data_IF_455038104391
#
_entry.id   IF_455038104391
#
_cell.length_a   1.000
_cell.length_b   1.000
_cell.length_c   1.000
_cell.angle_alpha   90.00
_cell.angle_beta   90.00
_cell.angle_gamma   90.00
#
_symmetry.space_group_name_H-M   'P 1'
#
loop_
_entity.id
_entity.type
_entity.pdbx_description
1 polymer ?
#
# COMPACT_ATOMS: atom_id res chain seq x y z
N UNK A 1 -1.77 -5.93 -19.56
CA UNK A 1 -0.87 -5.01 -18.54
C UNK A 1 0.10 -4.19 -19.36
N UNK A 2 -0.27 -2.59 -19.94
CA UNK A 2 1.35 -1.91 -20.53
C UNK A 2 1.42 -0.76 -19.18
N UNK A 3 2.96 -1.14 -18.65
CA UNK A 3 3.11 0.07 -17.95
C UNK A 3 3.28 1.59 -18.33
N UNK A 4 2.74 2.45 -18.06
CA UNK A 4 3.46 3.80 -17.77
C UNK A 4 4.67 3.78 -17.54
N UNK A 5 5.80 4.46 -17.98
CA UNK A 5 7.17 4.76 -17.20
C UNK A 5 6.83 5.76 -16.23
N UNK A 6 7.52 6.04 -15.16
CA UNK A 6 7.61 7.43 -14.83
C UNK A 6 7.82 8.57 -15.72
N UNK A 7 9.01 8.49 -16.62
CA UNK A 7 9.52 9.47 -17.74
C UNK A 7 9.07 10.33 -18.35
N UNK A 8 7.61 8.73 -18.28
CA UNK A 8 6.41 9.60 -19.47
C UNK A 8 5.31 10.45 -18.60
N UNK A 9 5.53 10.77 -16.86
CA UNK A 9 5.34 11.55 -16.57
C UNK A 9 5.49 12.62 -16.13
N UNK A 10 4.61 13.88 -16.49
CA UNK A 10 5.78 14.92 -15.98
C UNK A 10 4.62 16.00 -15.33
N UNK A 11 5.05 16.90 -14.26
CA UNK A 11 3.91 18.15 -14.02
C UNK A 11 3.43 18.89 -14.70
N UNK A 12 2.40 19.68 -14.72
CA UNK A 12 1.94 20.30 -15.50
C UNK A 12 2.14 20.99 -16.54
N UNK A 13 2.06 20.40 -17.91
CA UNK A 13 2.56 21.52 -18.94
C UNK A 13 1.50 21.74 -19.90
N UNK A 14 1.78 22.94 -20.92
CA UNK A 14 1.04 22.95 -21.99
C UNK A 14 0.56 22.07 -23.07
N UNK A 15 -0.07 21.58 -23.50
CA UNK A 15 -0.32 20.35 -24.37
C UNK A 15 0.01 19.02 -24.22
N UNK A 16 -0.17 18.37 -22.85
CA UNK A 16 -0.11 17.04 -21.95
C UNK A 16 -1.38 17.25 -21.22
N UNK A 17 -1.38 15.73 -21.12
CA UNK A 17 -3.04 15.04 -20.71
C UNK A 17 -3.25 15.11 -18.94
N UNK A 18 -3.64 15.86 -18.70
CA UNK A 18 -3.86 15.95 -16.62
C UNK A 18 -4.79 14.94 -16.37
N UNK A 19 -3.88 13.84 -15.51
CA UNK A 19 -4.59 12.79 -14.79
C UNK A 19 -5.89 13.35 -14.08
N UNK A 20 -5.72 14.35 -13.45
CA UNK A 20 -7.23 15.08 -13.20
C UNK A 20 -8.18 15.39 -14.36
N UNK A 21 -8.25 15.17 -15.19
CA UNK A 21 -9.05 15.16 -16.17
C UNK A 21 -9.45 13.80 -16.99
N UNK A 22 -8.34 12.74 -16.66
CA UNK A 22 -8.77 11.65 -17.55
C UNK A 22 -9.71 10.94 -16.28
N UNK A 23 -10.36 9.42 -17.28
CA UNK A 23 -10.89 8.60 -16.64
C UNK A 23 -10.12 7.58 -16.03
N UNK A 24 -9.76 7.74 -14.53
CA UNK A 24 -8.69 6.97 -13.79
C UNK A 24 -9.58 5.68 -13.14
N UNK A 25 -8.98 4.57 -12.96
CA UNK A 25 -9.33 3.35 -11.95
C UNK A 25 -8.28 3.44 -10.96
N UNK A 26 -8.27 3.49 -9.22
CA UNK A 26 -8.07 3.82 -8.82
C UNK A 26 -8.13 2.31 -7.77
N UNK A 27 -6.90 1.53 -7.48
CA UNK A 27 -7.21 0.77 -6.75
C UNK A 27 -6.99 1.41 -4.92
N UNK A 28 -7.30 1.27 -4.22
CA UNK A 28 -7.56 1.88 -2.89
C UNK A 28 -7.13 0.79 -1.59
N UNK A 29 -6.09 0.87 -1.04
CA UNK A 29 -5.77 -0.24 -0.04
C UNK A 29 -4.06 -0.50 0.56
N UNK A 30 -3.96 -0.82 1.65
CA UNK A 30 -2.74 -0.71 1.93
C UNK A 30 -2.01 -2.13 1.62
N UNK A 31 -0.44 -2.80 2.31
CA UNK A 31 -0.33 -3.37 2.03
C UNK A 31 -0.61 -4.96 2.33
N UNK A 32 -0.70 -6.21 1.19
CA UNK A 32 -1.46 -7.21 1.38
C UNK A 32 -2.72 -7.30 1.77
N UNK A 33 -3.62 -6.43 1.01
CA UNK A 33 -4.80 -6.51 0.47
C UNK A 33 -5.58 -7.29 -0.37
N UNK A 34 -4.13 -7.82 -1.75
CA UNK A 34 -4.42 -8.06 -3.01
C UNK A 34 -4.21 -7.45 -4.27
N UNK A 35 -3.63 -6.64 -3.58
CA UNK A 35 -4.21 -5.41 -5.03
C UNK A 35 -2.83 -6.13 -6.48
N UNK A 36 -1.73 -6.64 -6.29
CA UNK A 36 -0.67 -6.69 -7.05
C UNK A 36 -1.57 -7.95 -7.93
N UNK A 37 -1.93 -9.23 -7.29
CA UNK A 37 -2.99 -10.11 -7.74
C UNK A 37 -3.43 -10.14 -8.53
N UNK A 38 -4.72 -9.11 -7.76
CA UNK A 38 -5.65 -8.63 -8.42
C UNK A 38 -5.21 -8.01 -9.81
N UNK A 39 -4.25 -7.12 -10.34
CA UNK A 39 -4.02 -6.93 -11.34
C UNK A 39 -3.65 -7.55 -12.33
N UNK A 40 -2.76 -8.71 -11.66
CA UNK A 40 -2.25 -9.93 -12.62
C UNK A 40 -2.85 -10.75 -13.19
N UNK A 41 -4.40 -10.76 -12.02
CA UNK A 41 -5.36 -11.47 -13.25
C UNK A 41 -6.39 -10.74 -13.88
N UNK A 42 -6.83 -9.42 -13.63
CA UNK A 42 -7.15 -8.31 -14.78
C UNK A 42 -6.74 -8.11 -16.28
N UNK A 43 -5.02 -8.58 -16.17
CA UNK A 43 -4.46 -7.97 -17.41
C UNK A 43 -4.48 -9.36 -18.24
N UNK A 44 -4.73 -10.65 -17.78
CA UNK A 44 -5.56 -11.59 -18.18
C UNK A 44 -7.04 -11.20 -19.04
N UNK A 45 -7.46 -10.36 -18.24
CA UNK A 45 -8.86 -10.28 -19.16
C UNK A 45 -9.19 -9.48 -19.55
N UNK A 46 -8.77 -8.35 -19.71
CA UNK A 46 -8.40 -7.03 -20.21
C UNK A 46 -6.98 -6.29 -20.22
N UNK A 47 -6.60 -5.60 -21.47
CA UNK A 47 -5.75 -5.00 -21.89
C UNK A 47 -5.98 -3.20 -20.90
N UNK A 48 -5.35 -2.69 -20.55
CA UNK A 48 -5.09 -1.65 -19.52
C UNK A 48 -3.88 -1.08 -19.45
N UNK A 49 -3.39 0.19 -19.19
CA UNK A 49 -2.14 0.90 -18.75
C UNK A 49 -2.53 1.29 -17.31
N UNK A 50 -1.34 0.81 -16.52
CA UNK A 50 -0.52 0.94 -15.16
C UNK A 50 0.20 2.18 -14.82
N UNK A 51 -0.17 3.04 -14.22
CA UNK A 51 0.65 4.44 -14.02
C UNK A 51 1.81 3.91 -13.35
N UNK A 52 2.85 4.05 -13.08
CA UNK A 52 3.70 3.98 -11.96
C UNK A 52 3.32 3.47 -10.36
N UNK A 53 4.00 2.66 -9.48
CA UNK A 53 3.41 2.47 -8.54
C UNK A 53 3.28 3.55 -7.74
N UNK A 54 2.54 3.20 -6.67
CA UNK A 54 2.96 4.81 -5.07
C UNK A 54 4.69 4.67 -5.05
N UNK A 55 5.55 3.57 -4.97
CA UNK A 55 6.31 3.87 -4.20
C UNK A 55 7.42 4.34 -5.55
N UNK A 56 7.71 4.15 -6.91
CA UNK A 56 7.82 5.08 -7.97
C UNK A 56 7.58 6.24 -7.73
N UNK A 57 5.76 6.66 -7.61
CA UNK A 57 5.87 8.20 -7.46
C UNK A 57 6.49 8.49 -6.81
N UNK A 58 6.45 7.90 -5.60
CA UNK A 58 6.69 8.25 -4.35
C UNK A 58 8.72 9.22 -4.44
N UNK A 59 9.17 7.81 -5.11
CA UNK A 59 11.20 8.74 -5.16
C UNK A 59 11.20 9.35 -5.99
N UNK A 60 10.37 9.32 -7.63
CA UNK A 60 10.18 10.31 -8.30
C UNK A 60 9.88 11.54 -7.95
N UNK A 61 8.47 11.94 -7.07
CA UNK A 61 8.19 13.39 -6.99
C UNK A 61 8.08 13.83 -5.46
N UNK A 62 8.16 13.29 -4.25
CA UNK A 62 7.96 12.90 -3.07
C UNK A 62 9.54 13.33 -2.35
N UNK A 63 10.60 12.37 -2.91
CA UNK A 63 11.92 12.23 -2.62
C UNK A 63 13.10 12.78 -3.39
N UNK A 64 12.17 13.34 -4.94
CA UNK A 64 12.88 14.16 -5.81
C UNK A 64 13.70 13.41 -6.50
N UNK A 65 13.61 11.63 -6.56
CA UNK A 65 14.44 11.10 -7.78
C UNK A 65 15.54 10.08 -6.43
N UNK A 66 15.16 10.30 -4.89
CA UNK A 66 16.49 9.25 -4.31
C UNK A 66 15.60 8.33 -3.63
N UNK A 67 16.36 7.04 -3.72
CA UNK A 67 15.91 5.90 -4.08
C UNK A 67 16.66 5.22 -2.68
N UNK A 68 14.90 5.44 -2.07
CA UNK A 68 15.86 5.36 0.07
C UNK A 68 15.01 3.95 -0.02
N UNK A 69 16.08 3.05 0.63
CA UNK A 69 15.45 1.90 1.07
C UNK A 69 15.63 1.48 2.04
N UNK A 70 15.51 2.17 3.27
CA UNK A 70 14.77 2.02 4.61
C UNK A 70 13.24 2.76 4.42
N UNK A 71 12.51 1.62 4.99
CA UNK A 71 11.27 1.38 4.91
C UNK A 71 10.69 2.81 6.35
N UNK A 72 11.05 2.46 6.88
CA UNK A 72 10.98 3.47 8.31
C UNK A 72 11.61 5.05 8.00
N UNK A 73 12.88 5.54 7.32
CA UNK A 73 12.54 6.49 6.66
C UNK A 73 11.70 6.58 5.56
N UNK A 74 11.03 6.18 4.82
CA UNK A 74 10.31 6.11 3.68
C UNK A 74 8.92 7.09 4.23
N UNK A 75 8.69 6.19 5.27
CA UNK A 75 7.04 6.24 5.76
C UNK A 75 7.56 7.97 6.79
N UNK A 76 8.24 7.89 7.58
CA UNK A 76 8.72 9.40 7.94
C UNK A 76 8.68 10.34 6.73
N UNK A 77 9.39 10.20 6.01
CA UNK A 77 9.48 11.06 4.71
C UNK A 77 7.95 11.29 4.23
N UNK A 78 7.15 10.17 3.84
CA UNK A 78 6.20 10.52 3.47
C UNK A 78 5.29 11.02 3.99
N UNK A 79 5.03 11.19 5.95
CA UNK A 79 3.79 11.66 6.24
C UNK A 79 4.87 13.07 6.56
N UNK A 80 5.64 13.69 7.16
CA UNK A 80 6.42 14.78 6.52
C UNK A 80 6.40 15.43 5.35
N UNK A 81 5.55 14.89 4.53
CA UNK A 81 5.04 15.45 3.07
C UNK A 81 3.55 15.35 2.72
N UNK A 82 3.23 14.63 4.03
CA UNK A 82 1.32 14.89 4.11
C UNK A 82 1.21 15.69 4.77
N UNK A 83 1.82 16.23 5.30
CA UNK A 83 1.95 17.38 6.60
C UNK A 83 1.65 19.07 6.05
N UNK A 84 2.73 18.87 4.69
CA UNK A 84 2.66 20.04 3.75
C UNK A 84 1.70 19.68 2.92
N UNK A 85 1.06 18.42 2.06
CA UNK A 85 0.60 18.36 0.94
C UNK A 85 -0.74 17.54 1.60
N UNK A 86 -1.88 17.79 1.70
CA UNK A 86 -2.51 17.08 2.57
C UNK A 86 -3.48 16.01 1.53
N UNK A 87 -3.37 16.20 0.47
CA UNK A 87 -4.35 15.60 -0.66
C UNK A 87 -2.94 14.41 -0.61
N UNK A 88 -1.90 14.16 -0.44
CA UNK A 88 -0.43 13.19 -0.27
C UNK A 88 -0.23 12.74 -1.85
N UNK A 89 -0.36 11.52 -1.93
CA UNK A 89 -0.25 10.71 -3.63
C UNK A 89 -1.19 11.51 -4.45
N UNK A 90 -2.58 11.56 -3.76
CA UNK A 90 -3.63 11.58 -4.90
C UNK A 90 -3.82 13.30 -4.95
N UNK A 91 -3.10 14.09 -4.60
CA UNK A 91 -2.78 15.89 -4.70
C UNK A 91 -1.51 15.31 -5.70
N UNK A 92 -0.40 14.60 -5.31
CA UNK A 92 0.66 14.02 -6.58
C UNK A 92 0.27 13.79 -8.02
N UNK A 93 -0.68 12.82 -7.62
CA UNK A 93 -1.35 12.51 -9.21
C UNK A 93 -2.24 13.38 -9.69
N UNK A 94 -3.02 14.48 -9.26
CA UNK A 94 -3.58 15.43 -10.01
C UNK A 94 -2.59 16.44 -10.69
N UNK A 95 -1.38 16.52 -10.35
CA UNK A 95 -0.29 17.79 -10.88
C UNK A 95 0.02 16.98 -11.90
N UNK A 96 0.35 15.84 -12.22
CA UNK A 96 0.79 14.60 -13.59
C UNK A 96 -0.06 14.64 -14.61
N UNK A 97 0.53 14.69 -15.69
CA UNK A 97 0.08 14.65 -17.38
C UNK A 97 0.99 13.30 -17.85
N UNK A 98 -0.03 13.03 -19.02
CA UNK A 98 0.82 12.19 -19.72
C UNK A 98 0.59 12.86 -20.99
N UNK A 99 1.91 12.60 -21.94
CA UNK A 99 2.29 13.19 -23.24
C UNK A 99 1.27 12.90 -24.23
N UNK A 100 0.68 11.51 -24.12
CA UNK A 100 -0.54 11.04 -24.90
C UNK A 100 -1.33 10.58 -24.23
N UNK A 101 -2.79 10.61 -24.69
CA UNK A 101 -4.46 10.08 -24.49
C UNK A 101 -3.84 8.99 -24.44
N UNK A 102 -4.11 7.88 -23.17
CA UNK A 102 -4.29 6.73 -23.54
C UNK A 102 -5.20 5.97 -23.96
N UNK A 103 -4.50 5.00 -24.60
CA UNK A 103 -5.42 3.84 -25.78
C UNK A 103 -6.19 2.80 -25.14
N UNK A 104 -6.28 2.91 -23.76
CA UNK A 104 -6.98 1.90 -22.61
C UNK A 104 -7.48 2.22 -21.32
N UNK A 105 -7.89 1.73 -20.47
CA UNK A 105 -8.14 2.26 -19.37
C UNK A 105 -7.00 2.32 -18.57
N UNK A 106 -6.82 3.70 -17.68
CA UNK A 106 -5.49 3.38 -16.55
C UNK A 106 -6.15 3.15 -15.35
N UNK A 107 -5.19 2.58 -15.37
CA UNK A 107 -4.67 2.35 -13.56
C UNK A 107 -4.14 2.80 -12.41
N UNK A 108 -4.42 2.98 -11.37
CA UNK A 108 -3.19 3.15 -10.44
C UNK A 108 -3.34 2.84 -9.15
N UNK A 109 -2.33 1.58 -8.77
CA UNK A 109 -2.22 1.42 -7.57
C UNK A 109 -1.60 2.20 -6.67
N UNK A 110 -2.31 2.64 -5.50
CA UNK A 110 -1.29 3.63 -4.27
C UNK A 110 -2.34 4.22 -3.84
N UNK A 111 -3.10 4.44 -3.47
CA UNK A 111 -4.20 5.36 -2.48
C UNK A 111 -4.33 4.50 -1.27
N UNK A 112 -4.16 4.79 -0.20
CA UNK A 112 -3.58 3.73 0.75
C UNK A 112 -5.04 4.84 2.70
N UNK A 113 -4.94 6.23 2.28
CA UNK A 113 -5.35 7.07 3.39
C UNK A 113 -6.52 8.16 3.25
N UNK A 114 -7.29 8.30 4.35
CA UNK A 114 -8.37 9.14 4.22
C UNK A 114 -7.87 10.32 3.75
N UNK A 115 -7.00 11.32 3.90
CA UNK A 115 -7.30 12.60 3.51
C UNK A 115 -6.28 12.51 1.51
N UNK A 116 -5.77 11.35 1.28
CA UNK A 116 -5.87 10.95 0.14
C UNK A 116 -7.14 10.48 -1.02
N UNK A 117 -7.80 9.84 -0.64
CA UNK A 117 -9.22 9.32 -1.33
C UNK A 117 -10.20 10.90 -1.13
N UNK A 118 -9.83 11.41 0.23
CA UNK A 118 -10.70 12.57 0.18
C UNK A 118 -10.31 13.42 -0.99
N UNK A 119 -9.38 13.93 -1.41
CA UNK A 119 -8.67 14.69 -2.83
C UNK A 119 -9.14 14.18 -4.01
N UNK A 120 -8.86 12.70 -3.96
CA UNK A 120 -9.17 12.06 -5.10
C UNK A 120 -10.40 12.18 -5.35
N UNK A 121 -11.60 12.10 -4.56
CA UNK A 121 -12.87 11.86 -4.82
C UNK A 121 -13.50 13.09 -5.28
N UNK A 122 -12.94 14.59 -5.68
CA UNK A 122 -12.99 15.77 -5.95
C UNK A 122 -13.09 15.59 -7.61
N UNK A 123 -12.54 14.83 -8.22
CA UNK A 123 -12.10 14.56 -9.46
C UNK A 123 -13.32 13.56 -9.78
N UNK A 124 -14.04 13.68 -10.84
CA UNK A 124 -15.39 12.95 -11.18
C UNK A 124 -15.07 12.16 -12.24
N UNK A 125 -14.43 11.97 -12.87
CA UNK A 125 -13.74 10.91 -13.82
C UNK A 125 -13.14 9.86 -13.16
N UNK A 126 -12.70 10.07 -11.71
CA UNK A 126 -12.14 9.35 -11.04
C UNK A 126 -12.80 8.46 -10.38
N UNK A 127 -12.59 6.63 -10.16
CA UNK A 127 -13.19 5.73 -9.91
C UNK A 127 -12.03 4.71 -8.92
N UNK A 128 -12.68 4.00 -7.98
CA UNK A 128 -12.39 3.31 -6.86
C UNK A 128 -12.40 2.17 -6.39
N UNK A 129 -11.51 1.43 -6.30
CA UNK A 129 -11.52 0.05 -6.13
C UNK A 129 -11.39 0.04 -4.69
N UNK A 130 -12.18 -0.69 -4.02
CA UNK A 130 -11.48 -0.74 -2.59
C UNK A 130 -11.60 -2.11 -2.30
N UNK A 131 -10.35 -2.53 -1.82
CA UNK A 131 -9.79 -4.03 -1.84
C UNK A 131 -9.44 -3.80 -0.33
N UNK A 132 -9.92 -4.92 0.55
CA UNK A 132 -9.73 -4.66 1.98
C UNK A 132 -9.35 -6.32 2.21
N UNK A 133 -8.77 -6.46 4.09
CA UNK A 133 -8.22 -7.57 4.20
C UNK A 133 -7.93 -7.30 5.65
N UNK A 134 -8.52 -7.75 6.91
CA UNK A 134 -8.18 -7.80 8.21
C UNK A 134 -6.47 -7.72 8.40
N UNK A 135 -5.95 -7.17 9.20
CA UNK A 135 -4.28 -6.78 9.17
C UNK A 135 -3.80 -8.52 10.31
N UNK A 136 -4.53 -9.25 10.51
CA UNK A 136 -3.81 -10.33 10.87
C UNK A 136 -3.80 -10.93 9.46
N UNK A 137 -4.79 -11.21 8.38
CA UNK A 137 -5.00 -11.76 7.54
C UNK A 137 -4.09 -11.11 6.13
N UNK A 138 -3.60 -10.18 6.42
CA UNK A 138 -2.35 -9.24 5.74
C UNK A 138 -0.94 -9.75 6.26
N UNK A 139 -0.98 -9.53 7.56
CA UNK A 139 0.29 -9.77 7.70
C UNK A 139 0.78 -11.36 7.97
N UNK A 140 -0.07 -12.78 7.78
CA UNK A 140 0.09 -13.64 7.18
C UNK A 140 0.55 -13.61 5.45
N UNK A 141 -0.35 -12.51 4.54
CA UNK A 141 0.32 -12.60 3.31
C UNK A 141 1.35 -11.72 2.78
N UNK A 142 2.44 -11.59 3.89
CA UNK A 142 3.50 -10.34 3.99
C UNK A 142 4.64 -11.67 4.29
N UNK A 143 4.07 -12.33 5.31
CA UNK A 143 5.31 -13.31 5.96
C UNK A 143 5.33 -14.32 4.26
N UNK A 144 6.43 -14.90 4.13
CA UNK A 144 7.14 -15.68 3.25
C UNK A 144 6.95 -14.85 1.94
N UNK A 145 6.64 -13.92 1.82
CA UNK A 145 6.99 -12.44 0.61
C UNK A 145 7.96 -12.33 0.65
N UNK A 146 8.94 -12.21 -0.40
CA UNK A 146 10.12 -12.00 -0.68
C UNK A 146 10.38 -10.39 -0.98
N UNK A 147 9.94 -9.28 -0.78
CA UNK A 147 10.15 -7.84 -0.91
C UNK A 147 11.40 -7.01 -0.86
N UNK A 148 12.03 -6.81 -1.67
CA UNK A 148 13.60 -6.28 -1.80
C UNK A 148 13.62 -4.44 -1.05
N UNK A 149 12.31 -4.29 -0.55
CA UNK A 149 12.52 -3.06 0.19
C UNK A 149 12.24 -3.32 1.95
N UNK A 150 12.51 -4.82 2.18
CA UNK A 150 11.76 -5.46 3.60
C UNK A 150 13.27 -5.45 4.22
N UNK A 151 14.34 -4.71 3.99
CA UNK A 151 15.72 -4.80 4.71
C UNK A 151 15.31 -3.47 5.73
N UNK A 152 15.02 -3.36 6.60
CA UNK A 152 14.28 -3.22 7.99
C UNK A 152 16.15 -3.13 8.61
N UNK A 153 17.51 -2.28 8.16
CA UNK A 153 18.01 -1.89 8.59
C UNK A 153 18.24 -1.58 10.47
N UNK A 154 18.64 -2.54 10.95
CA UNK A 154 18.64 -2.62 12.64
C UNK A 154 19.86 -1.50 12.83
N UNK A 155 19.29 -0.61 13.14
CA UNK A 155 20.03 0.60 13.40
C UNK A 155 20.95 0.02 14.80
N UNK A 156 22.40 -0.23 14.26
CA UNK A 156 23.29 -0.60 15.21
C UNK A 156 23.44 -0.03 16.56
N UNK A 157 22.69 0.85 16.49
CA UNK A 157 22.94 1.85 18.26
C UNK A 157 22.03 1.12 19.06
N UNK A 158 21.01 0.43 18.78
CA UNK A 158 19.90 -0.34 20.06
C UNK A 158 20.86 -1.56 20.13
N UNK A 159 21.36 -2.21 19.34
CA UNK A 159 22.24 -3.45 19.32
C UNK A 159 23.87 -3.18 21.05
N UNK A 160 23.87 -2.38 20.55
CA UNK A 160 25.14 -1.68 21.58
C UNK A 160 24.88 -1.42 23.33
N UNK A 161 23.66 -1.10 23.25
CA UNK A 161 23.41 -0.94 25.04
C UNK A 161 22.94 -2.11 25.60
N UNK A 162 22.63 -3.46 24.77
CA UNK A 162 22.63 -4.92 24.82
C UNK A 162 23.56 -6.12 25.18
N UNK A 163 25.03 -4.82 25.39
CA UNK A 163 26.46 -5.81 25.10
C UNK A 163 26.56 -5.96 26.94
N UNK A 164 25.64 -7.27 27.30
CA UNK A 164 26.48 -8.19 28.10
C UNK A 164 25.25 -9.20 28.53
N UNK A 165 24.76 -10.32 27.17
CA UNK A 165 24.07 -11.22 27.94
C UNK A 165 23.60 -11.80 26.22
N UNK A 166 24.58 -11.80 25.31
CA UNK A 166 23.83 -12.49 24.24
C UNK A 166 23.78 -13.88 24.65
N UNK A 167 22.53 -14.10 25.13
CA UNK A 167 22.04 -15.91 25.18
C UNK A 167 21.33 -15.90 23.54
N UNK A 168 22.22 -17.30 23.18
CA UNK A 168 21.74 -17.72 21.47
C UNK A 168 20.39 -17.87 22.03
N UNK A 169 19.06 -17.47 21.60
CA UNK A 169 17.46 -17.51 21.83
C UNK A 169 17.44 -18.42 20.63
N UNK A 170 18.13 -19.80 20.39
CA UNK A 170 17.78 -20.93 19.75
C UNK A 170 16.85 -21.42 20.33
N UNK A 171 15.56 -21.20 20.25
CA UNK A 171 14.54 -21.81 20.96
C UNK A 171 12.91 -20.96 19.93
N UNK A 172 12.31 -21.99 19.53
CA UNK A 172 10.98 -21.55 18.79
C UNK A 172 9.78 -20.65 20.20
N UNK A 173 10.36 -20.70 21.05
CA UNK A 173 9.52 -19.95 21.61
C UNK A 173 9.54 -18.67 21.92
N UNK A 174 10.39 -17.86 21.30
CA UNK A 174 11.30 -16.78 21.44
C UNK A 174 10.41 -15.40 20.39
N UNK A 175 9.62 -15.82 19.37
CA UNK A 175 9.09 -15.30 18.73
C UNK A 175 7.86 -14.48 19.14
N UNK A 176 6.79 -15.19 20.16
CA UNK A 176 5.32 -14.52 20.61
C UNK A 176 5.93 -13.48 21.26
N UNK A 177 7.07 -13.66 22.41
CA UNK A 177 7.47 -12.72 23.23
C UNK A 177 8.02 -11.34 22.54
N UNK A 178 9.29 -11.60 21.45
CA UNK A 178 9.42 -10.70 20.82
C UNK A 178 8.48 -10.21 20.05
N UNK A 179 6.94 -10.94 19.98
CA UNK A 179 6.14 -9.80 19.27
C UNK A 179 5.47 -8.95 19.57
N UNK A 180 4.94 -9.51 21.26
CA UNK A 180 4.14 -8.88 22.75
C UNK A 180 4.94 -7.99 23.16
N UNK A 181 6.45 -7.68 22.70
CA UNK A 181 7.02 -6.78 23.10
C UNK A 181 7.16 -5.19 21.68
N UNK A 182 6.73 -5.55 20.43
CA UNK A 182 6.39 -4.53 19.86
C UNK A 182 5.55 -3.42 20.20
N UNK A 183 5.57 -2.01 20.41
CA UNK A 183 5.04 -0.89 20.31
C UNK A 183 3.87 -0.60 19.60
N UNK A 184 2.74 -0.35 20.41
CA UNK A 184 1.40 -0.62 19.44
C UNK A 184 0.68 -1.77 19.14
N UNK A 185 1.23 -2.44 19.33
CA UNK A 185 1.11 -4.32 18.35
C UNK A 185 -0.27 -4.91 18.86
N UNK A 186 -0.72 -4.15 20.24
CA UNK A 186 -1.95 -5.12 20.85
C UNK A 186 -3.14 -4.05 20.66
N UNK A 187 -2.72 -2.62 19.28
CA UNK A 187 -3.72 -1.94 18.45
C UNK A 187 -4.39 -2.30 17.47
N UNK A 188 -3.82 -3.56 17.01
CA UNK A 188 -3.79 -3.97 16.02
C UNK A 188 -3.91 -5.51 15.81
N UNK A 189 -3.64 -6.26 16.72
CA UNK A 189 -3.59 -7.58 16.65
C UNK A 189 -3.90 -8.02 18.20
N UNK A 190 -4.88 -8.54 18.45
CA UNK A 190 -5.44 -9.49 19.86
C UNK A 190 -4.07 -10.84 20.13
N UNK A 191 -3.86 -10.56 21.16
CA UNK A 191 -2.81 -11.72 21.95
C UNK A 191 -3.33 -13.48 20.98
N UNK A 192 -4.74 -13.86 20.58
CA UNK A 192 -4.65 -15.05 19.91
C UNK A 192 -3.87 -14.92 18.46
N UNK A 193 -4.35 -13.90 18.02
CA UNK A 193 -3.21 -13.24 16.79
C UNK A 193 -1.99 -13.83 16.86
N UNK A 194 -1.22 -12.85 17.66
CA UNK A 194 0.20 -12.64 17.82
C UNK A 194 0.73 -14.33 17.66
N UNK A 195 -0.13 -14.82 19.14
CA UNK A 195 0.28 -16.49 18.75
C UNK A 195 0.28 -17.18 17.59
N UNK A 196 -0.97 -17.01 16.86
CA UNK A 196 -1.22 -17.51 15.38
C UNK A 196 -0.01 -17.42 14.55
N UNK A 197 0.63 -16.05 14.53
CA UNK A 197 1.65 -15.11 13.72
C UNK A 197 2.72 -16.28 13.67
N UNK A 198 3.30 -16.29 15.32
CA UNK A 198 4.25 -16.23 16.09
C UNK A 198 4.78 -18.35 15.71
N UNK A 199 3.47 -18.75 15.41
CA UNK A 199 3.89 -20.44 14.99
C UNK A 199 4.15 -20.11 13.39
N UNK A 200 3.94 -19.57 12.66
CA UNK A 200 4.19 -19.71 11.35
C UNK A 200 5.37 -20.46 10.72
N UNK A 201 5.39 -21.03 9.83
CA UNK A 201 6.96 -21.64 9.78
C UNK A 201 7.93 -20.64 8.72
N UNK A 202 8.26 -19.52 9.52
CA UNK A 202 9.53 -18.78 9.18
C UNK A 202 10.20 -18.15 10.07
N UNK A 203 11.38 -17.08 9.69
CA UNK A 203 11.95 -17.06 10.63
C UNK A 203 11.83 -15.96 11.17
N UNK A 204 12.20 -15.60 12.73
CA UNK A 204 11.71 -14.70 13.75
C UNK A 204 11.85 -13.42 13.41
N UNK A 205 13.00 -12.89 12.86
CA UNK A 205 13.17 -11.40 11.82
C UNK A 205 12.50 -11.19 10.98
N UNK A 206 12.27 -12.01 10.62
CA UNK A 206 11.34 -11.84 9.25
C UNK A 206 9.40 -11.93 9.71
N UNK A 207 8.81 -12.53 10.51
CA UNK A 207 7.67 -12.41 10.93
C UNK A 207 8.08 -10.93 11.84
N UNK A 208 8.23 -10.91 12.57
CA UNK A 208 8.40 -8.87 13.21
C UNK A 208 8.65 -8.30 12.22
N UNK A 209 9.83 -8.23 11.13
CA UNK A 209 9.45 -7.32 10.53
C UNK A 209 8.26 -7.14 9.23
N UNK A 210 7.10 -8.47 9.25
CA UNK A 210 6.19 -8.11 8.28
C UNK A 210 5.18 -7.13 9.50
N UNK A 211 4.83 -7.33 10.39
CA UNK A 211 3.98 -6.98 11.60
C UNK A 211 4.81 -5.90 11.84
N UNK A 212 5.84 -5.53 11.84
CA UNK A 212 6.21 -4.04 12.19
C UNK A 212 5.31 -3.12 10.71
N UNK A 213 5.79 -3.52 9.69
CA UNK A 213 5.30 -3.15 8.25
C UNK A 213 3.39 -2.46 8.77
N UNK A 214 2.80 -3.60 9.18
CA UNK A 214 1.33 -3.33 9.53
C UNK A 214 1.05 -2.51 10.70
N UNK A 215 1.80 -2.64 11.30
CA UNK A 215 1.75 -1.36 12.65
C UNK A 215 2.22 -0.40 11.86
N UNK A 216 3.32 0.05 11.16
CA UNK A 216 3.68 1.33 10.36
C UNK A 216 2.30 1.77 9.86
N UNK A 217 2.12 0.83 8.77
CA UNK A 217 0.91 1.46 7.98
C UNK A 217 -0.55 2.10 8.67
N UNK A 218 -0.82 1.07 9.59
CA UNK A 218 -1.50 1.55 10.40
C UNK A 218 -1.47 3.12 11.73
N UNK A 219 -0.06 3.60 12.27
CA UNK A 219 -0.22 4.46 12.38
C UNK A 219 0.42 5.51 11.65
N UNK A 220 0.23 5.46 10.04
CA UNK A 220 0.47 6.28 8.95
C UNK A 220 -0.70 6.52 8.07
N UNK A 221 -1.85 5.41 8.23
CA UNK A 221 -3.06 5.83 7.49
C UNK A 221 -3.96 4.94 8.28
N UNK A 222 -4.92 5.37 8.20
CA UNK A 222 -6.78 4.24 8.74
C UNK A 222 -7.43 3.84 7.39
N UNK A 223 -7.25 3.15 6.78
CA UNK A 223 -7.71 2.29 5.80
C UNK A 223 -9.18 1.85 6.23
N UNK A 224 -9.72 2.22 7.27
CA UNK A 224 -10.78 1.91 7.48
C UNK A 224 -11.82 3.09 7.91
N UNK A 225 -11.26 4.53 8.14
CA UNK A 225 -12.12 5.76 7.82
C UNK A 225 -11.82 6.32 6.14
N UNK A 226 -11.10 5.46 5.33
CA UNK A 226 -10.88 5.82 4.14
C UNK A 226 -12.06 5.17 2.83
N UNK A 227 -12.17 4.10 3.56
CA UNK A 227 -13.21 3.26 3.32
C UNK A 227 -14.43 3.56 3.56
N UNK A 228 -14.70 4.26 4.83
CA UNK A 228 -16.16 4.57 5.02
C UNK A 228 -15.90 5.25 4.51
N UNK A 229 -15.40 6.68 4.40
CA UNK A 229 -15.52 7.64 3.19
C UNK A 229 -16.04 7.31 2.00
N UNK A 230 -15.07 6.61 1.36
CA UNK A 230 -15.95 6.46 0.14
C UNK A 230 -16.94 5.80 0.01
N UNK A 231 -17.34 5.37 0.69
CA UNK A 231 -18.78 4.22 0.81
C UNK A 231 -20.06 4.55 0.85
N UNK A 232 -19.59 5.75 2.05
CA UNK A 232 -20.89 6.75 2.32
C UNK A 232 -20.94 7.95 1.33
N UNK A 233 -19.57 8.63 0.80
CA UNK A 233 -19.77 9.68 -0.03
C UNK A 233 -20.08 9.72 -1.50
N UNK A 234 -19.28 8.48 -2.15
CA UNK A 234 -19.53 8.28 -3.59
C UNK A 234 -20.99 6.96 -3.73
N UNK A 235 -21.35 7.59 -4.85
CA UNK A 235 -22.25 6.09 -5.84
C UNK A 235 -21.53 4.75 -5.88
N UNK A 236 -22.52 3.75 -6.28
CA UNK A 236 -21.83 2.48 -6.41
C UNK A 236 -21.36 2.80 -8.28
N UNK A 237 -21.75 3.69 -9.07
CA UNK A 237 -20.85 3.81 -9.96
C UNK A 237 -19.11 4.43 -10.04
N UNK A 238 -19.05 5.00 -9.32
CA UNK A 238 -17.72 5.66 -8.65
C UNK A 238 -17.01 5.32 -7.76
N UNK A 239 -17.71 3.98 -7.09
CA UNK A 239 -16.57 2.91 -5.83
C UNK A 239 -17.24 1.59 -6.03
N UNK A 240 -16.71 0.54 -6.10
CA UNK A 240 -16.71 -0.59 -5.98
C UNK A 240 -15.87 -1.26 -4.74
N UNK A 241 -16.63 -2.02 -3.15
CA UNK A 241 -15.81 -2.71 -2.48
C UNK A 241 -16.14 -3.99 -2.72
N UNK A 242 -14.68 -4.91 -2.40
CA UNK A 242 -14.11 -6.04 -2.73
C UNK A 242 -13.24 -6.69 -1.18
N UNK A 243 -13.85 -7.38 -0.65
CA UNK A 243 -13.21 -8.15 0.56
C UNK A 243 -12.15 -9.77 -0.19
N UNK A 244 -11.28 -9.54 0.16
CA UNK A 244 -10.17 -10.23 -0.77
C UNK A 244 -10.19 -11.87 0.20
N UNK A 245 -11.14 -11.41 1.19
CA UNK A 245 -11.31 -13.34 2.25
C UNK A 245 -12.59 -13.78 1.18
N UNK A 246 -13.85 -12.81 1.03
CA UNK A 246 -14.50 -13.37 0.24
C UNK A 246 -14.84 -13.98 -1.32
N UNK A 247 -13.73 -13.15 -1.83
CA UNK A 247 -13.42 -13.55 -2.92
C UNK A 247 -12.12 -14.26 -3.20
N UNK A 248 -12.17 -15.18 -4.29
CA UNK A 248 -10.50 -15.14 -4.80
C UNK A 248 -9.64 -14.35 -5.91
N UNK A 249 -8.72 -13.71 -6.36
CA UNK A 249 -8.15 -13.12 -7.13
C UNK A 249 -8.73 -12.87 -8.07
N UNK A 250 -9.12 -13.91 -8.97
CA UNK A 250 -10.15 -14.18 -9.96
C UNK A 250 -11.46 -13.30 -10.34
N UNK A 251 -12.01 -14.16 -9.09
CA UNK A 251 -13.32 -13.33 -8.45
C UNK A 251 -13.30 -12.00 -8.29
N UNK A 252 -12.39 -11.26 -7.97
CA UNK A 252 -11.87 -10.08 -7.76
C UNK A 252 -11.77 -9.09 -9.19
N UNK A 253 -11.15 -10.07 -9.70
CA UNK A 253 -10.43 -9.34 -11.00
C UNK A 253 -12.08 -9.22 -11.87
N UNK A 254 -12.84 -10.57 -12.30
CA UNK A 254 -13.55 -10.65 -12.94
C UNK A 254 -14.53 -9.74 -12.48
N UNK A 255 -15.30 -9.21 -10.84
CA UNK A 255 -15.83 -8.01 -10.44
C UNK A 255 -15.92 -6.97 -10.84
N UNK A 256 -14.53 -6.55 -10.99
CA UNK A 256 -13.84 -5.15 -11.23
C UNK A 256 -14.07 -5.29 -12.86
N UNK A 257 -14.06 -6.09 -13.63
CA UNK A 257 -13.98 -5.77 -14.95
C UNK A 257 -15.64 -5.99 -14.82
N UNK A 258 -16.52 -6.38 -14.52
CA UNK A 258 -18.44 -5.98 -14.81
C UNK A 258 -18.87 -4.71 -14.37
N UNK A 259 -18.14 -4.47 -13.66
CA UNK A 259 -18.04 -2.98 -12.85
C UNK A 259 -17.70 -1.34 -13.91
N UNK A 260 -16.85 -1.77 -14.63
CA UNK A 260 -15.84 -1.00 -15.35
C UNK A 260 -16.91 -0.54 -16.75
#
# INVERSE_FOLDING_TARGET
MQAISVQSLHTLHNGFYPLSSLPLVVLVGVTGVGKSTTLEHLAQLRPFELLPDRRELTDAFIFGGEKIADRTERFRRTRAFREQHPGGMAGVLAQLTLEQTPSFLVLFDGLRGLEEVKHAAQFDGWRFVLLDAPDFERARRLIGRGDVFDNIVSNSADVNRAGANSVALEGEDGTLETLKALEGVYEVFTERELLELSQINSATWEIVSKIKIVLEERRNYDPRAARDYLLETLDFSRVIYLDTLMFSPLEVAGRLLEWL
#
